data_IF_650590483412
#
_entry.id   IF_650590483412
#
_cell.length_a   1.000
_cell.length_b   1.000
_cell.length_c   1.000
_cell.angle_alpha   90.00
_cell.angle_beta   90.00
_cell.angle_gamma   90.00
#
_symmetry.space_group_name_H-M   'P 1'
#
loop_
_entity.id
_entity.type
_entity.pdbx_description
1 polymer ?
#
# COMPACT_ATOMS: atom_id res chain seq x y z
N UNK A 1 10.59 -24.63 5.23
CA UNK A 1 9.95 -23.80 5.80
C UNK A 1 8.73 -22.12 5.63
N UNK A 2 7.96 -22.25 6.05
CA UNK A 2 6.85 -21.62 5.39
C UNK A 2 7.10 -20.34 6.05
N UNK A 3 7.45 -19.74 5.02
CA UNK A 3 7.80 -18.02 4.95
C UNK A 3 6.40 -17.09 4.79
N UNK A 4 5.51 -17.30 5.92
CA UNK A 4 4.21 -16.61 5.87
C UNK A 4 4.97 -14.84 5.88
N UNK A 5 4.90 -14.45 4.90
CA UNK A 5 4.83 -12.98 5.17
C UNK A 5 3.63 -12.04 6.66
N UNK A 6 3.92 -11.54 6.61
CA UNK A 6 3.15 -10.63 7.40
C UNK A 6 3.43 -9.52 7.23
N UNK A 7 1.94 -8.16 7.38
CA UNK A 7 2.10 -6.82 7.82
C UNK A 7 2.83 -6.22 9.18
N UNK A 8 2.95 -5.24 9.02
CA UNK A 8 3.27 -4.23 10.35
C UNK A 8 2.78 -2.89 10.05
N UNK A 9 1.57 -2.28 10.77
CA UNK A 9 1.14 -0.65 10.82
C UNK A 9 1.80 0.09 11.67
N UNK A 10 2.40 0.85 11.46
CA UNK A 10 2.85 1.93 12.00
C UNK A 10 2.08 3.29 11.90
N UNK A 11 1.66 3.46 12.97
CA UNK A 11 0.53 4.75 13.33
C UNK A 11 1.68 5.57 13.87
N UNK A 12 1.14 7.33 13.24
CA UNK A 12 2.02 8.13 14.02
C UNK A 12 0.83 8.47 14.81
N UNK A 13 1.17 8.27 15.99
CA UNK A 13 0.94 8.99 17.29
C UNK A 13 0.22 10.71 17.33
N UNK A 14 -0.34 11.61 16.34
CA UNK A 14 -0.58 12.82 16.38
C UNK A 14 -1.84 12.88 18.40
N UNK A 15 -1.37 14.01 18.97
CA UNK A 15 -1.96 14.52 20.01
C UNK A 15 -3.16 15.14 18.87
N UNK A 16 -4.37 14.79 19.24
CA UNK A 16 -5.41 15.28 18.81
C UNK A 16 -5.70 16.54 19.71
N UNK A 17 -5.77 17.52 19.05
CA UNK A 17 -6.79 18.99 19.54
C UNK A 17 -8.06 18.31 19.37
N UNK A 18 -8.80 18.19 20.77
CA UNK A 18 -9.92 17.74 21.15
C UNK A 18 -11.35 18.39 19.76
N UNK A 19 -11.08 19.08 19.25
CA UNK A 19 -12.14 19.70 18.27
C UNK A 19 -12.31 19.44 17.24
N UNK A 20 -11.78 18.15 16.66
CA UNK A 20 -12.12 17.47 15.19
C UNK A 20 -12.66 15.98 15.58
N UNK A 21 -12.21 15.43 16.63
CA UNK A 21 -13.33 14.39 17.14
C UNK A 21 -14.67 14.18 18.02
N UNK A 22 -14.86 15.39 18.07
CA UNK A 22 -16.50 15.54 18.28
C UNK A 22 -17.17 14.75 17.69
N UNK A 23 -16.92 14.66 16.47
CA UNK A 23 -18.01 13.88 15.33
C UNK A 23 -18.36 12.11 15.81
N UNK A 24 -17.43 11.60 15.85
CA UNK A 24 -17.57 9.95 15.61
C UNK A 24 -17.70 9.24 16.64
N UNK A 25 -17.12 9.38 17.92
CA UNK A 25 -17.22 8.92 19.21
C UNK A 25 -17.27 9.53 20.39
N UNK A 26 -18.71 9.62 20.93
CA UNK A 26 -18.92 10.48 22.06
C UNK A 26 -18.35 9.96 23.36
N UNK A 27 -17.15 9.65 23.58
CA UNK A 27 -16.50 9.54 25.04
C UNK A 27 -14.93 9.89 24.72
N UNK A 28 -14.19 10.03 26.40
CA UNK A 28 -13.01 10.17 26.12
C UNK A 28 -11.72 9.07 26.17
N UNK A 29 -11.82 9.03 25.07
CA UNK A 29 -10.98 7.80 24.21
C UNK A 29 -9.75 8.76 24.45
N UNK A 30 -8.40 7.88 24.40
CA UNK A 30 -7.06 8.29 23.85
C UNK A 30 -7.18 8.24 22.41
N UNK A 31 -7.93 9.24 21.55
CA UNK A 31 -7.83 8.44 20.12
C UNK A 31 -6.76 8.37 19.58
N UNK A 32 -6.74 7.13 18.85
CA UNK A 32 -5.54 7.04 17.71
C UNK A 32 -5.77 7.48 16.90
N UNK A 33 -5.83 8.67 16.35
CA UNK A 33 -5.40 8.98 14.84
C UNK A 33 -4.81 8.40 13.81
N UNK A 34 -5.70 7.50 12.87
CA UNK A 34 -4.80 6.85 12.20
C UNK A 34 -4.21 7.68 11.04
N UNK A 35 -3.92 8.72 11.36
CA UNK A 35 -3.23 9.81 10.07
C UNK A 35 -1.55 9.43 9.87
N UNK A 36 -1.24 9.13 8.65
CA UNK A 36 0.25 8.80 8.25
C UNK A 36 0.79 7.15 8.67
N UNK A 37 -0.64 6.13 8.96
CA UNK A 37 -0.39 4.98 8.87
C UNK A 37 0.22 4.68 7.78
N UNK A 38 1.32 3.59 7.99
CA UNK A 38 2.59 3.25 6.94
C UNK A 38 2.55 1.48 6.83
N UNK A 39 2.42 0.67 5.88
CA UNK A 39 2.41 -0.75 5.56
C UNK A 39 4.06 -0.66 5.71
N UNK A 40 4.29 -2.00 6.71
CA UNK A 40 5.65 -2.69 6.70
C UNK A 40 5.71 -3.91 5.85
N UNK A 41 6.29 -4.74 5.77
CA UNK A 41 6.73 -6.21 6.09
C UNK A 41 7.70 -6.83 5.94
N UNK A 42 7.53 -8.00 6.90
CA UNK A 42 8.33 -8.45 7.66
C UNK A 42 8.44 -10.14 7.23
N UNK A 43 8.96 -11.18 7.46
CA UNK A 43 9.29 -12.39 7.94
C UNK A 43 8.37 -13.01 9.07
N UNK A 44 7.49 -13.99 8.86
CA UNK A 44 7.28 -14.17 10.12
C UNK A 44 8.10 -14.76 11.45
N UNK A 45 9.45 -14.96 10.98
CA UNK A 45 10.30 -14.84 12.27
C UNK A 45 10.99 -13.24 12.72
N UNK A 46 10.32 -12.33 12.24
CA UNK A 46 10.45 -10.75 12.84
C UNK A 46 12.02 -10.51 11.88
N UNK A 47 11.89 -11.11 11.21
CA UNK A 47 13.27 -10.42 10.17
C UNK A 47 12.94 -9.90 8.70
N UNK A 48 13.54 -9.44 8.29
CA UNK A 48 13.38 -8.55 7.06
C UNK A 48 12.60 -7.66 6.93
N UNK A 49 12.18 -6.88 8.20
CA UNK A 49 11.13 -5.79 8.03
C UNK A 49 11.82 -4.44 7.05
N UNK A 50 10.96 -4.09 6.32
CA UNK A 50 10.85 -2.93 5.62
C UNK A 50 9.85 -2.47 5.48
N UNK A 51 9.74 -0.81 5.03
CA UNK A 51 8.56 0.22 4.87
C UNK A 51 8.15 -0.29 3.07
N UNK A 52 6.44 -0.88 3.01
CA UNK A 52 6.04 -0.46 1.31
C UNK A 52 5.32 0.80 1.15
N UNK A 53 4.46 1.31 1.88
CA UNK A 53 4.06 3.15 2.03
C UNK A 53 4.96 4.19 2.43
N UNK A 54 5.15 5.37 1.73
CA UNK A 54 5.81 5.82 2.74
C UNK A 54 4.92 7.68 2.80
N UNK A 55 4.09 7.92 2.10
CA UNK A 55 3.41 8.58 1.76
C UNK A 55 2.06 8.09 2.34
N UNK A 56 0.90 9.25 2.93
CA UNK A 56 -0.63 8.98 3.07
C UNK A 56 -0.89 8.49 4.18
N UNK A 57 -2.19 7.96 4.44
CA UNK A 57 -3.12 6.98 5.40
C UNK A 57 -3.12 6.02 4.87
N UNK A 58 -2.49 4.67 5.04
CA UNK A 58 -2.62 3.33 4.22
C UNK A 58 -3.00 2.69 5.44
N UNK A 59 -4.45 1.65 5.00
CA UNK A 59 -4.82 0.65 5.86
C UNK A 59 -5.61 0.12 5.15
N UNK A 60 -5.86 -1.27 5.88
CA UNK A 60 -6.36 -2.50 5.56
C UNK A 60 -5.78 -3.02 4.65
N UNK A 61 -4.35 -3.60 5.03
CA UNK A 61 -3.64 -4.75 4.51
C UNK A 61 -4.04 -5.66 3.92
N UNK A 62 -4.31 -6.91 2.85
CA UNK A 62 -4.38 -7.84 2.53
C UNK A 62 -3.32 -8.28 1.46
N UNK A 63 -2.91 -9.23 1.81
CA UNK A 63 -2.00 -10.58 0.64
C UNK A 63 -3.18 -10.87 -0.74
N UNK A 64 -2.41 -10.39 -1.84
CA UNK A 64 -2.64 -11.40 -3.10
C UNK A 64 -2.18 -12.11 -3.24
N UNK A 65 -2.51 -13.26 -4.34
CA UNK A 65 -1.57 -15.04 -3.73
C UNK A 65 -0.17 -14.32 -5.57
N UNK A 66 -0.34 -13.04 -5.72
CA UNK A 66 0.98 -12.58 -6.91
C UNK A 66 1.51 -11.86 -6.21
N UNK A 67 1.94 -11.99 -5.23
CA UNK A 67 3.55 -11.13 -4.00
C UNK A 67 3.03 -9.77 -4.20
N UNK A 68 1.38 -9.56 -4.03
CA UNK A 68 1.14 -7.85 -3.96
C UNK A 68 0.32 -7.99 -2.63
N UNK A 69 0.48 -6.72 -2.74
CA UNK A 69 -0.42 -6.12 -1.18
C UNK A 69 -1.77 -5.11 -1.58
N UNK A 70 -2.66 -5.60 -1.50
CA UNK A 70 -4.22 -4.39 -1.76
C UNK A 70 -4.16 -3.99 -0.33
N UNK A 71 -4.43 -2.57 -0.34
CA UNK A 71 -4.63 -1.72 0.64
C UNK A 71 -5.56 -0.44 0.17
N UNK A 72 -6.13 0.38 1.18
CA UNK A 72 -6.60 1.58 1.04
C UNK A 72 -5.92 2.75 1.45
N UNK A 73 -5.47 3.62 0.29
CA UNK A 73 -4.74 5.06 1.26
C UNK A 73 -5.62 6.23 0.87
N UNK A 74 -5.48 6.95 1.59
CA UNK A 74 -5.52 8.66 1.12
C UNK A 74 -4.75 9.17 1.28
N UNK A 75 -4.67 10.77 1.10
CA UNK A 75 -3.90 11.54 0.66
C UNK A 75 -2.61 11.29 -0.03
N UNK A 76 -3.06 10.37 -0.86
CA UNK A 76 -1.80 10.06 -2.49
C UNK A 76 -3.22 10.99 -3.52
N UNK A 77 -4.06 11.04 -3.62
CA UNK A 77 -4.87 12.23 -4.62
C UNK A 77 -4.95 13.49 -3.48
N UNK A 78 -5.22 14.61 -4.23
CA UNK A 78 -5.47 15.89 -4.05
C UNK A 78 -6.95 16.26 -2.93
N UNK A 79 -7.74 14.88 -3.41
CA UNK A 79 -8.73 14.97 -1.89
C UNK A 79 -8.52 13.57 -1.24
N UNK A 80 -8.90 13.67 0.37
CA UNK A 80 -8.09 13.40 1.34
C UNK A 80 -9.29 11.98 1.39
N UNK A 81 -10.01 11.38 -0.01
CA UNK A 81 -10.36 10.07 0.29
C UNK A 81 -9.96 9.14 -0.06
N UNK A 82 -10.27 7.95 0.71
CA UNK A 82 -10.00 6.95 0.84
C UNK A 82 -10.01 6.20 -0.84
N UNK A 83 -8.56 5.81 -1.73
CA UNK A 83 -8.36 4.72 -2.74
C UNK A 83 -7.94 3.20 -2.98
N UNK A 84 -8.53 2.61 -3.29
CA UNK A 84 -7.64 1.30 -3.97
C UNK A 84 -6.30 1.16 -4.56
N UNK A 85 -5.17 0.39 -4.06
CA UNK A 85 -4.17 0.38 -4.22
C UNK A 85 -3.59 -1.16 -4.25
N UNK A 86 -2.64 -1.34 -5.37
CA UNK A 86 -1.79 -2.73 -4.82
C UNK A 86 -0.27 -2.27 -5.29
N UNK A 87 0.34 -3.03 -4.26
CA UNK A 87 1.82 -2.55 -4.19
C UNK A 87 2.32 -4.06 -4.62
N UNK A 88 3.48 -4.03 -5.03
CA UNK A 88 4.25 -5.26 -5.61
C UNK A 88 5.12 -5.94 -4.31
N UNK A 89 5.40 -6.42 -3.77
CA UNK A 89 6.14 -6.92 -2.43
C UNK A 89 7.51 -7.60 -3.26
N UNK A 90 7.85 -7.89 -4.24
CA UNK A 90 9.13 -7.89 -4.27
C UNK A 90 10.37 -7.02 -4.39
N UNK A 91 11.49 -6.91 -4.29
CA UNK A 91 12.95 -6.71 -4.12
C UNK A 91 13.02 -5.52 -5.44
N UNK A 92 13.56 -4.32 -5.45
CA UNK A 92 14.84 -4.17 -6.56
C UNK A 92 13.82 -4.20 -7.49
N UNK A 93 12.74 -3.43 -7.77
CA UNK A 93 12.37 -3.17 -9.00
C UNK A 93 11.50 -1.81 -8.65
N UNK A 94 12.17 -1.12 -10.13
CA UNK A 94 11.21 0.06 -10.19
C UNK A 94 10.07 0.07 -11.52
N UNK A 95 9.14 0.16 -11.06
CA UNK A 95 8.05 0.28 -11.98
C UNK A 95 7.69 1.29 -12.92
N UNK A 96 7.22 1.90 -14.16
CA UNK A 96 7.11 2.78 -15.19
C UNK A 96 6.11 2.93 -15.83
N UNK A 97 5.91 3.90 -16.43
CA UNK A 97 4.77 4.07 -17.63
C UNK A 97 3.67 2.84 -17.59
N UNK A 98 2.42 3.00 -16.56
CA UNK A 98 1.59 2.05 -16.87
C UNK A 98 0.62 2.62 -17.84
N UNK A 99 0.30 1.82 -18.18
CA UNK A 99 -0.95 1.90 -19.76
C UNK A 99 -1.89 0.81 -19.65
N UNK A 100 -3.33 1.29 -19.77
CA UNK A 100 -4.46 0.63 -19.24
C UNK A 100 -4.69 0.41 -21.23
N UNK A 101 -5.00 -1.01 -21.72
CA UNK A 101 -6.12 -0.69 -22.97
C UNK A 101 -6.95 -0.55 -23.30
N UNK A 102 -7.54 0.23 -24.49
CA UNK A 102 -9.15 1.03 -24.35
C UNK A 102 -10.13 0.66 -23.56
N UNK A 103 -10.40 -0.97 -23.48
CA UNK A 103 -10.76 -1.71 -22.98
C UNK A 103 -11.01 -1.88 -21.46
N UNK A 104 -10.16 -1.61 -20.55
CA UNK A 104 -9.99 -1.28 -19.77
C UNK A 104 -9.18 -3.08 -18.73
N UNK A 105 -9.24 -4.03 -19.76
CA UNK A 105 -9.02 -5.43 -19.56
C UNK A 105 -7.52 -5.64 -19.03
N UNK A 106 -6.65 -5.32 -19.61
CA UNK A 106 -5.35 -5.33 -19.88
C UNK A 106 -4.63 -4.20 -19.23
N UNK A 107 -3.97 -4.34 -18.40
CA UNK A 107 -2.56 -3.35 -17.69
C UNK A 107 -0.81 -3.74 -17.93
N UNK A 108 -1.27 -2.57 -18.62
CA UNK A 108 0.72 -3.04 -19.49
C UNK A 108 1.80 -2.09 -18.63
N UNK A 109 2.98 -2.50 -18.03
CA UNK A 109 3.67 -1.61 -17.14
C UNK A 109 4.95 -1.99 -17.56
N UNK A 110 6.10 -0.64 -17.53
CA UNK A 110 7.28 -1.07 -17.73
C UNK A 110 8.32 -1.15 -16.22
N UNK A 111 9.48 -2.14 -16.24
CA UNK A 111 10.23 -2.40 -15.14
C UNK A 111 11.78 -2.99 -15.32
N UNK A 112 12.02 -2.00 -13.75
CA UNK A 112 13.59 -2.54 -14.45
C UNK A 112 14.02 -2.91 -12.85
N UNK A 113 14.99 -3.96 -13.04
CA UNK A 113 15.77 -4.32 -11.77
C UNK A 113 16.55 -2.92 -11.71
N UNK A 114 17.37 -3.12 -10.46
CA UNK A 114 17.78 -1.72 -9.84
C UNK A 114 19.43 -1.97 -10.21
N UNK A 115 19.77 -3.58 -10.65
CA UNK A 115 21.11 -3.57 -10.91
C UNK A 115 21.46 -3.91 -12.08
N UNK A 116 20.24 -4.03 -13.24
CA UNK A 116 20.52 -3.78 -14.70
C UNK A 116 19.99 -3.20 -15.97
N UNK A 117 20.62 -2.71 -17.25
CA UNK A 117 20.12 -1.94 -17.99
C UNK A 117 19.20 -2.26 -18.97
N UNK A 118 18.10 -3.08 -17.74
CA UNK A 118 17.11 -4.08 -18.56
C UNK A 118 15.43 -3.27 -17.88
N UNK A 119 15.16 -2.31 -19.07
CA UNK A 119 13.72 -2.27 -18.76
C UNK A 119 12.73 -3.40 -19.87
N UNK A 120 11.83 -4.00 -18.90
CA UNK A 120 11.41 -5.23 -19.51
C UNK A 120 9.82 -4.82 -19.46
N UNK A 121 8.91 -5.68 -20.51
CA UNK A 121 7.50 -5.16 -20.45
C UNK A 121 6.49 -6.03 -19.57
N UNK A 122 5.25 -5.57 -18.75
CA UNK A 122 4.71 -6.70 -18.00
C UNK A 122 3.73 -6.10 -18.41
N UNK A 123 2.36 -7.46 -19.09
CA UNK A 123 1.09 -7.30 -19.14
C UNK A 123 0.14 -8.04 -18.05
N UNK A 124 -0.44 -7.21 -17.53
CA UNK A 124 -1.57 -8.43 -16.58
C UNK A 124 -2.87 -7.87 -17.47
N UNK A 125 -3.63 -9.23 -17.23
CA UNK A 125 -5.23 -9.15 -17.47
C UNK A 125 -5.97 -8.61 -16.47
N UNK A 126 -6.88 -7.51 -16.26
CA UNK A 126 -7.16 -7.24 -15.22
C UNK A 126 -8.77 -8.37 -14.89
N UNK A 127 -8.99 -8.41 -16.03
CA UNK A 127 -10.52 -9.60 -16.33
C UNK A 127 -11.92 -8.02 -16.13
N UNK A 128 -12.46 -8.97 -17.09
CA UNK A 128 -14.10 -8.50 -16.83
C UNK A 128 -14.48 -9.16 -15.68
N UNK A 129 -15.58 -7.98 -14.87
CA UNK A 129 -15.99 -8.90 -13.60
C UNK A 129 -17.43 -9.53 -14.36
#
# INVERSE_FOLDING_TARGET
>A
MDDSLFFTLHVRLHPVNYSSMVGYCGGEYNAVELADTQIFLMHSDGSGLRQLTKNGTNLWPTFLNNKRVLFASSGILEDDTFNIFAITTDRDYENFYPAVSHDGLKLLWSRNTTNIRQLNLYLALVGKF
#
